data_IF_132250655736
#
_entry.id   IF_132250655736
#
_cell.length_a   1.000
_cell.length_b   1.000
_cell.length_c   1.000
_cell.angle_alpha   90.00
_cell.angle_beta   90.00
_cell.angle_gamma   90.00
#
_symmetry.space_group_name_H-M   'P 1'
#
loop_
_entity.id
_entity.type
_entity.pdbx_description
1 polymer ?
#
# COMPACT_ATOMS: atom_id res chain seq x y z
N UNK A 1 -3.61 10.68 -30.47
CA UNK A 1 -4.47 10.01 -29.41
C UNK A 1 -4.01 10.94 -28.13
N UNK A 2 -4.86 10.92 -27.26
CA UNK A 2 -4.19 11.71 -25.83
C UNK A 2 -3.62 10.66 -24.97
N UNK A 3 -2.13 11.10 -24.74
CA UNK A 3 -1.38 9.77 -24.04
C UNK A 3 -1.03 10.44 -22.64
N UNK A 4 -1.04 10.22 -21.68
CA UNK A 4 -0.76 10.76 -20.24
C UNK A 4 -0.61 10.43 -19.15
N UNK A 5 0.78 10.97 -18.86
CA UNK A 5 1.61 10.16 -17.93
C UNK A 5 0.88 9.54 -16.14
N UNK A 6 1.27 8.51 -16.25
CA UNK A 6 1.03 7.98 -15.18
C UNK A 6 1.84 7.82 -13.93
N UNK A 7 1.89 7.96 -12.26
CA UNK A 7 2.75 8.11 -11.84
C UNK A 7 2.72 6.61 -10.39
N UNK A 8 3.59 5.59 -10.79
CA UNK A 8 3.68 4.87 -10.19
C UNK A 8 4.38 4.54 -8.70
N UNK A 9 3.93 4.60 -7.51
CA UNK A 9 4.81 4.04 -6.22
C UNK A 9 4.80 2.95 -5.79
N UNK A 10 3.93 2.00 -6.16
CA UNK A 10 3.55 0.58 -5.99
C UNK A 10 3.77 -0.45 -6.69
N UNK A 11 3.01 -1.55 -6.66
CA UNK A 11 3.20 -2.91 -7.98
C UNK A 11 3.07 -2.49 -9.29
N UNK A 12 2.53 -1.32 -9.15
CA UNK A 12 2.44 -0.76 -10.67
C UNK A 12 3.86 -0.33 -11.63
N UNK A 13 5.03 0.13 -10.50
CA UNK A 13 6.09 -0.44 -10.51
C UNK A 13 7.34 -1.07 -11.73
N UNK A 14 6.80 -2.39 -11.41
CA UNK A 14 6.96 -3.28 -11.94
C UNK A 14 6.67 -3.52 -13.50
N UNK A 15 7.56 -3.40 -14.56
CA UNK A 15 7.20 -3.46 -15.63
C UNK A 15 6.82 -5.07 -16.44
N UNK A 16 6.68 -5.97 -15.42
CA UNK A 16 6.51 -7.45 -15.69
C UNK A 16 4.57 -6.95 -15.78
N UNK A 17 4.35 -6.66 -14.47
CA UNK A 17 3.08 -6.57 -13.91
C UNK A 17 2.24 -5.45 -15.03
N UNK A 18 3.02 -4.01 -15.53
CA UNK A 18 2.62 -3.05 -16.17
C UNK A 18 2.49 -3.79 -17.75
N UNK A 19 3.26 -4.16 -17.89
CA UNK A 19 2.87 -5.17 -19.40
C UNK A 19 1.54 -5.70 -19.66
N UNK A 20 1.16 -6.45 -18.41
CA UNK A 20 0.17 -7.73 -18.42
C UNK A 20 -1.31 -6.33 -18.19
N UNK A 21 -0.82 -5.61 -17.18
CA UNK A 21 -2.32 -4.70 -17.11
C UNK A 21 -2.78 -3.25 -18.11
N UNK A 22 -1.21 -2.81 -18.36
CA UNK A 22 -1.44 -2.05 -19.76
C UNK A 22 -0.33 -1.89 -20.71
N UNK A 23 -1.21 -2.65 -21.93
CA UNK A 23 -0.06 -3.18 -23.13
C UNK A 23 0.18 -2.56 -24.52
N UNK A 24 -0.33 -1.20 -23.98
CA UNK A 24 0.32 0.50 -24.79
C UNK A 24 0.96 1.02 -24.00
N UNK A 25 1.48 0.55 -22.39
CA UNK A 25 2.38 1.38 -21.72
C UNK A 25 3.83 1.55 -22.02
N UNK A 26 4.42 2.81 -22.22
CA UNK A 26 5.72 2.89 -21.85
C UNK A 26 6.55 3.63 -21.20
N UNK A 27 7.62 2.59 -20.50
CA UNK A 27 8.71 4.09 -19.79
C UNK A 27 9.09 4.35 -19.98
N UNK A 28 8.95 5.99 -19.11
CA UNK A 28 9.36 7.23 -19.57
C UNK A 28 10.20 7.47 -18.57
N UNK A 29 10.81 7.32 -17.28
CA UNK A 29 11.46 7.41 -16.11
C UNK A 29 11.00 7.50 -15.02
N UNK A 30 11.93 7.98 -14.23
CA UNK A 30 11.51 7.94 -12.78
C UNK A 30 11.48 9.18 -12.31
N UNK A 31 11.26 9.80 -11.10
CA UNK A 31 11.01 10.72 -10.63
C UNK A 31 10.30 11.02 -9.03
N UNK A 32 10.57 11.62 -8.16
CA UNK A 32 9.62 11.99 -7.04
C UNK A 32 8.62 13.17 -6.69
N UNK A 33 7.70 12.62 -5.66
CA UNK A 33 6.47 13.57 -5.67
C UNK A 33 6.58 13.66 -4.19
N UNK A 34 6.61 14.91 -4.42
CA UNK A 34 7.43 16.06 -2.53
C UNK A 34 5.95 16.39 -2.12
N UNK A 35 5.81 16.49 -0.65
CA UNK A 35 5.03 16.56 0.46
C UNK A 35 4.12 15.55 0.56
N UNK A 36 4.62 14.04 -0.20
CA UNK A 36 3.61 12.73 0.15
C UNK A 36 4.80 11.69 1.13
N UNK A 37 4.11 11.00 1.57
CA UNK A 37 4.46 9.55 1.97
C UNK A 37 3.88 8.50 1.55
N UNK A 38 4.90 6.78 1.68
CA UNK A 38 4.67 6.31 1.28
C UNK A 38 3.55 5.31 2.48
N UNK A 39 2.40 4.77 2.27
CA UNK A 39 1.97 4.33 3.58
C UNK A 39 1.09 2.66 2.96
N UNK A 40 0.54 2.32 4.02
CA UNK A 40 0.09 0.83 3.61
C UNK A 40 -1.15 0.57 3.88
N UNK A 41 -2.32 -0.03 3.54
CA UNK A 41 -3.77 -0.02 4.06
C UNK A 41 -4.33 -1.06 3.58
N UNK A 42 -4.90 -1.37 4.37
CA UNK A 42 -5.91 -2.43 4.15
C UNK A 42 -7.01 -2.57 2.93
N UNK A 43 -7.19 -3.11 2.07
CA UNK A 43 -8.12 -3.61 0.95
C UNK A 43 -9.22 -4.35 1.14
N UNK A 44 -10.51 -5.20 0.65
CA UNK A 44 -11.09 -6.23 0.57
C UNK A 44 -10.05 -7.50 0.36
N UNK A 45 -9.06 -7.22 -0.61
CA UNK A 45 -8.12 -8.22 -1.16
C UNK A 45 -6.52 -8.59 -0.21
N UNK A 46 -6.16 -7.73 0.87
CA UNK A 46 -4.86 -7.79 1.18
C UNK A 46 -4.84 -6.45 1.55
N UNK A 47 -3.54 -5.97 1.58
CA UNK A 47 -2.93 -4.98 2.29
C UNK A 47 -1.99 -3.47 1.21
N UNK A 48 -2.06 -2.80 0.67
CA UNK A 48 -1.93 -2.28 -0.19
C UNK A 48 -1.03 -0.97 0.04
N UNK A 49 0.10 -0.44 -1.08
CA UNK A 49 0.75 0.74 -1.11
C UNK A 49 -0.42 2.07 -1.54
N UNK A 50 -0.10 2.94 -0.33
CA UNK A 50 -0.75 4.64 -1.17
C UNK A 50 0.01 5.53 -0.48
N UNK A 51 -0.21 6.62 -1.52
CA UNK A 51 0.71 8.04 -0.69
C UNK A 51 -0.43 8.81 -0.04
N UNK A 52 0.04 9.48 1.46
CA UNK A 52 -1.12 10.46 1.61
C UNK A 52 -0.28 11.54 1.98
N UNK A 53 -0.23 13.02 2.31
CA UNK A 53 0.03 14.20 2.68
C UNK A 53 1.06 14.33 3.94
N UNK A 54 2.33 14.61 3.89
CA UNK A 54 3.13 14.50 4.57
C UNK A 54 4.38 15.84 4.31
N UNK A 55 4.69 17.03 5.27
CA UNK A 55 5.14 17.79 4.77
C UNK A 55 7.22 17.46 4.66
N UNK A 56 7.46 18.06 3.88
CA UNK A 56 9.17 17.63 4.11
C UNK A 56 9.66 16.25 3.66
N UNK A 57 8.74 15.49 2.78
CA UNK A 57 8.65 14.06 2.38
C UNK A 57 8.63 13.65 1.41
N UNK A 58 9.06 12.29 0.65
CA UNK A 58 8.77 12.20 -0.92
C UNK A 58 8.82 11.42 -0.84
N UNK A 59 7.76 10.51 -2.04
CA UNK A 59 8.35 9.60 -2.35
C UNK A 59 9.03 9.11 -4.23
N UNK A 60 10.03 8.20 -4.07
CA UNK A 60 9.90 7.98 -5.37
C UNK A 60 9.16 7.29 -6.39
N UNK A 61 8.71 7.37 -7.26
CA UNK A 61 8.15 7.00 -8.59
C UNK A 61 8.90 6.34 -9.62
N UNK A 62 8.16 5.81 -10.51
CA UNK A 62 8.00 5.49 -11.89
C UNK A 62 7.22 5.88 -12.76
N UNK A 63 7.89 6.27 -13.76
CA UNK A 63 6.53 7.07 -14.84
C UNK A 63 6.48 6.42 -15.90
N UNK A 64 5.13 6.31 -16.53
CA UNK A 64 4.88 5.54 -17.87
C UNK A 64 3.76 6.60 -18.49
N UNK A 65 4.32 6.39 -19.84
CA UNK A 65 3.36 6.56 -20.62
C UNK A 65 2.15 5.83 -21.38
N UNK A 66 0.76 5.96 -20.45
CA UNK A 66 -0.30 5.64 -20.97
C UNK A 66 -1.64 5.83 -22.38
N UNK A 67 -1.87 4.93 -22.94
CA UNK A 67 -3.13 5.36 -23.25
C UNK A 67 -4.65 5.33 -23.11
N UNK A 68 -5.19 5.55 -23.46
CA UNK A 68 -6.46 6.32 -22.64
C UNK A 68 -7.36 4.41 -22.84
N UNK A 69 -6.60 3.51 -23.53
CA UNK A 69 -7.33 2.16 -22.88
C UNK A 69 -6.48 1.72 -21.80
N UNK A 70 -5.04 1.92 -21.89
CA UNK A 70 -4.57 1.51 -20.28
C UNK A 70 -5.54 2.41 -19.16
N UNK A 71 -5.72 3.63 -19.24
CA UNK A 71 -6.24 4.07 -18.15
C UNK A 71 -7.59 3.67 -17.97
N UNK A 72 -8.66 2.73 -18.81
CA UNK A 72 -9.43 2.33 -18.25
C UNK A 72 -9.38 1.00 -17.49
N UNK A 73 -8.23 0.40 -18.40
CA UNK A 73 -7.71 -0.89 -17.60
C UNK A 73 -6.96 -0.78 -15.75
N UNK A 74 -6.56 0.60 -16.14
CA UNK A 74 -6.00 1.09 -14.39
C UNK A 74 -7.02 1.26 -13.59
N UNK A 75 -8.01 2.05 -14.09
CA UNK A 75 -9.29 2.35 -13.36
C UNK A 75 -10.37 1.44 -12.83
N UNK A 76 -10.28 -0.12 -14.01
CA UNK A 76 -10.89 -1.52 -13.31
C UNK A 76 -10.16 -2.30 -12.24
N UNK A 77 -8.39 -1.88 -12.56
CA UNK A 77 -7.69 -2.45 -11.78
C UNK A 77 -7.48 -1.98 -9.91
N UNK A 78 -7.39 -0.82 -9.62
CA UNK A 78 -8.05 -0.24 -9.25
C UNK A 78 -8.60 -0.14 -8.12
N UNK A 79 -10.04 -0.20 -8.66
CA UNK A 79 -11.19 -0.37 -8.45
C UNK A 79 -11.56 1.47 -8.05
N UNK A 80 -11.17 1.60 -9.32
CA UNK A 80 -11.63 3.41 -8.95
C UNK A 80 -13.21 3.37 -9.19
N UNK A 81 -13.97 4.51 -8.57
CA UNK A 81 -13.38 5.78 -7.62
C UNK A 81 -13.75 5.20 -6.07
N UNK A 82 -14.08 3.62 -5.92
CA UNK A 82 -14.36 3.27 -4.68
C UNK A 82 -13.17 2.84 -3.60
N UNK A 83 -11.87 2.11 -4.19
CA UNK A 83 -11.17 2.12 -3.44
C UNK A 83 -9.51 2.97 -3.68
N UNK A 84 -9.56 3.20 -5.11
CA UNK A 84 -8.72 4.79 -5.23
C UNK A 84 -9.30 5.94 -5.81
N UNK A 85 -8.81 6.65 -5.56
CA UNK A 85 -9.49 8.13 -6.44
C UNK A 85 -8.07 8.70 -7.71
N UNK A 86 -8.58 8.84 -8.28
CA UNK A 86 -7.84 9.81 -9.28
C UNK A 86 -7.44 11.24 -8.70
N UNK A 87 -5.94 11.33 -8.97
CA UNK A 87 -5.34 12.85 -8.74
C UNK A 87 -4.25 13.24 -9.81
N UNK A 88 -3.88 14.66 -10.12
CA UNK A 88 -2.75 14.73 -10.53
C UNK A 88 -1.98 15.63 -9.94
N UNK A 89 -0.91 15.11 -9.92
CA UNK A 89 0.33 15.34 -9.28
C UNK A 89 1.50 15.68 -9.67
N UNK A 90 2.28 16.97 -9.29
CA UNK A 90 3.67 16.98 -9.87
C UNK A 90 4.75 16.37 -9.34
N UNK A 91 5.49 15.74 -10.13
CA UNK A 91 6.69 14.90 -10.00
C UNK A 91 7.80 15.69 -10.43
N UNK A 92 9.09 15.83 -9.86
CA UNK A 92 10.15 16.52 -10.26
C UNK A 92 11.32 15.03 -10.97
N UNK A 93 11.21 15.74 -11.75
CA UNK A 93 12.55 14.63 -12.77
C UNK A 93 13.76 15.30 -12.78
N UNK A 94 15.07 14.49 -13.46
CA UNK A 94 16.18 14.94 -13.94
C UNK A 94 15.58 16.21 -15.03
N UNK A 95 14.51 16.03 -15.91
CA UNK A 95 14.37 17.22 -16.74
C UNK A 95 13.29 18.26 -16.77
N UNK A 96 13.07 18.00 -15.65
CA UNK A 96 12.06 19.36 -14.89
C UNK A 96 10.93 18.80 -14.45
N UNK A 97 9.82 19.81 -14.13
CA UNK A 97 8.65 19.26 -13.21
C UNK A 97 7.89 19.00 -14.35
N UNK A 98 7.13 17.94 -13.94
CA UNK A 98 5.45 17.20 -15.12
C UNK A 98 4.58 16.78 -14.57
N UNK A 99 3.43 16.91 -14.63
CA UNK A 99 2.07 16.52 -13.94
C UNK A 99 1.49 15.35 -14.54
N UNK A 100 0.97 14.71 -13.63
CA UNK A 100 1.10 12.83 -13.97
C UNK A 100 -0.10 12.73 -12.82
N UNK A 101 -1.21 11.34 -13.80
CA UNK A 101 -2.33 10.48 -13.00
C UNK A 101 -1.28 9.60 -11.72
N UNK A 102 -1.78 9.90 -10.51
CA UNK A 102 -1.87 8.99 -9.63
C UNK A 102 -2.84 8.28 -9.28
N UNK A 103 -3.09 7.05 -8.87
CA UNK A 103 -3.96 6.32 -7.54
C UNK A 103 -3.71 6.64 -6.08
N UNK A 104 -4.68 7.03 -5.60
CA UNK A 104 -4.58 7.65 -4.24
C UNK A 104 -6.25 6.53 -3.44
N UNK A 105 -5.19 5.88 -2.17
CA UNK A 105 -6.20 5.47 -1.37
C UNK A 105 -6.76 5.92 -0.64
N UNK A 106 -8.36 5.76 -0.55
CA UNK A 106 -9.12 6.86 0.47
C UNK A 106 -8.82 6.84 1.91
N UNK A 107 -8.50 8.10 2.50
CA UNK A 107 -7.93 8.33 3.49
C UNK A 107 -8.07 7.63 4.72
N UNK A 108 -9.83 7.14 4.91
CA UNK A 108 -10.61 6.51 5.85
C UNK A 108 -10.39 5.21 5.94
N UNK A 109 -9.46 4.35 5.27
CA UNK A 109 -9.49 2.74 5.52
C UNK A 109 -7.76 2.91 6.35
N UNK A 110 -8.48 1.84 6.52
CA UNK A 110 -7.43 1.45 7.65
C UNK A 110 -5.73 1.44 7.22
N UNK A 111 -4.95 1.41 8.17
CA UNK A 111 -3.64 0.69 8.30
C UNK A 111 -3.44 -0.68 8.26
N UNK A 112 -2.53 -1.37 7.71
CA UNK A 112 -2.63 -2.58 7.42
C UNK A 112 -0.75 -3.10 6.92
N UNK A 113 -0.57 -4.66 7.53
CA UNK A 113 0.62 -5.16 7.14
C UNK A 113 0.41 -5.44 5.43
N UNK A 114 1.51 -5.48 4.38
CA UNK A 114 1.38 -6.21 3.41
C UNK A 114 2.03 -8.02 3.49
N UNK A 115 1.37 -8.93 2.29
CA UNK A 115 1.69 -9.44 2.35
C UNK A 115 3.30 -9.66 1.69
N UNK A 116 4.13 -10.76 2.81
CA UNK A 116 5.30 -10.71 2.03
C UNK A 116 5.80 -10.53 0.89
N UNK A 117 5.48 -11.34 -0.05
CA UNK A 117 5.47 -11.50 -1.77
C UNK A 117 5.46 -10.12 -1.97
N UNK A 118 4.37 -9.37 -2.22
CA UNK A 118 3.92 -7.97 -2.09
C UNK A 118 5.06 -6.93 -1.81
N UNK A 119 5.15 -6.87 -0.64
CA UNK A 119 6.31 -6.17 -0.02
C UNK A 119 7.79 -6.53 -0.73
N UNK A 120 8.10 -7.82 -1.00
CA UNK A 120 9.47 -8.11 -1.71
C UNK A 120 9.61 -8.03 -3.27
N UNK A 121 8.28 -7.85 -3.42
CA UNK A 121 8.54 -6.92 -5.30
C UNK A 121 8.96 -5.85 -4.96
N UNK A 122 8.24 -5.04 -4.21
CA UNK A 122 8.16 -3.61 -4.34
C UNK A 122 10.00 -3.47 -3.89
N UNK A 123 10.79 -4.13 -2.99
CA UNK A 123 11.96 -3.91 -2.67
C UNK A 123 12.78 -4.24 -4.04
N UNK A 124 12.32 -5.74 -4.25
CA UNK A 124 12.60 -5.57 -5.93
C UNK A 124 12.75 -4.40 -6.95
N UNK A 125 11.85 -3.96 -7.01
CA UNK A 125 11.79 -2.37 -8.09
C UNK A 125 12.11 -1.46 -7.57
N UNK A 126 12.05 -1.25 -6.25
CA UNK A 126 13.38 -0.25 -5.18
C UNK A 126 14.71 -0.56 -5.42
N UNK A 127 15.15 -1.66 -5.78
CA UNK A 127 16.26 -1.77 -5.92
C UNK A 127 16.48 -1.87 -7.32
N UNK A 128 15.73 -2.23 -8.32
CA UNK A 128 16.54 -1.84 -9.79
C UNK A 128 16.30 -0.60 -10.45
N UNK A 129 15.52 0.42 -9.73
CA UNK A 129 15.00 1.77 -9.76
C UNK A 129 16.31 2.77 -8.86
N UNK A 130 17.13 2.12 -8.47
CA UNK A 130 18.18 2.49 -7.02
C UNK A 130 17.84 3.60 -6.49
N UNK A 131 16.08 3.47 -5.84
CA UNK A 131 15.49 4.05 -4.46
C UNK A 131 15.63 3.78 -3.65
N UNK A 132 15.75 4.60 -2.48
CA UNK A 132 16.29 4.72 -1.02
C UNK A 132 14.95 3.59 -0.89
N UNK A 133 16.04 2.25 -0.01
CA UNK A 133 14.86 1.80 0.54
C UNK A 133 14.28 2.20 2.11
N UNK A 134 15.02 2.92 2.42
CA UNK A 134 14.31 3.45 3.58
C UNK A 134 13.31 4.23 3.50
N UNK A 135 12.99 4.73 2.73
CA UNK A 135 11.44 5.12 2.44
C UNK A 135 10.47 4.11 2.57
N UNK A 136 10.63 3.27 2.01
CA UNK A 136 9.55 1.32 1.56
C UNK A 136 9.68 1.36 3.24
N UNK A 137 10.64 0.85 3.72
CA UNK A 137 10.63 0.42 5.30
C UNK A 137 10.44 1.84 6.36
N UNK A 138 9.75 2.69 5.90
CA UNK A 138 9.71 4.07 6.78
C UNK A 138 8.24 3.47 6.96
N UNK A 139 7.51 3.50 5.51
CA UNK A 139 6.09 3.70 4.87
C UNK A 139 5.58 2.63 5.71
N UNK A 140 6.07 0.97 6.09
CA UNK A 140 5.65 -0.35 6.91
C UNK A 140 5.83 0.13 8.22
N UNK A 141 6.61 1.15 8.45
CA UNK A 141 6.73 1.33 10.28
C UNK A 141 5.90 2.23 10.46
N UNK A 142 5.58 3.67 9.57
CA UNK A 142 4.73 4.34 10.20
C UNK A 142 3.17 3.43 9.99
N UNK A 143 3.18 2.78 9.06
CA UNK A 143 2.10 2.25 8.64
C UNK A 143 1.50 1.12 9.95
N UNK A 144 2.13 0.47 10.34
CA UNK A 144 2.15 -0.30 11.50
C UNK A 144 2.43 0.49 13.08
N UNK A 145 2.85 1.67 12.67
CA UNK A 145 2.59 2.40 14.56
C UNK A 145 0.84 3.07 14.44
N UNK A 146 0.63 2.90 13.19
CA UNK A 146 -1.04 3.49 13.01
C UNK A 146 -2.02 2.89 13.41
N UNK A 147 -1.64 1.27 13.23
CA UNK A 147 -2.80 0.41 13.48
C UNK A 147 -2.95 0.14 15.11
N UNK A 148 -1.61 0.82 15.77
CA UNK A 148 -2.43 1.20 17.54
C UNK A 148 -3.36 1.52 17.52
N UNK A 149 -3.94 0.61 18.86
CA UNK A 149 -5.72 1.58 19.50
C UNK A 149 -6.67 0.68 18.20
N UNK A 150 -5.95 0.21 16.94
CA UNK A 150 -7.40 -0.46 16.54
C UNK A 150 -7.99 -1.85 17.02
N UNK A 151 -9.50 -1.45 16.80
CA UNK A 151 -10.48 -2.71 17.25
C UNK A 151 -10.21 -3.52 16.38
N UNK A 152 -10.38 -5.35 16.98
CA UNK A 152 -10.03 -6.19 15.89
C UNK A 152 -10.98 -7.39 16.92
N UNK A 153 -12.05 -7.97 15.70
CA UNK A 153 -12.90 -8.95 16.00
C UNK A 153 -11.82 -10.58 15.19
N UNK A 154 -11.57 -11.42 16.47
CA UNK A 154 -11.10 -12.45 15.84
C UNK A 154 -12.23 -13.69 14.91
N UNK A 155 -11.94 -13.96 13.93
CA UNK A 155 -12.58 -15.00 12.90
C UNK A 155 -11.87 -16.19 13.32
N UNK A 156 -10.56 -16.30 13.00
CA UNK A 156 -10.78 -17.90 13.12
C UNK A 156 -9.04 -17.44 13.38
N UNK A 157 -8.65 -18.52 14.25
CA UNK A 157 -6.77 -18.99 14.87
C UNK A 157 -6.59 -20.86 15.08
N UNK A 158 -5.61 -21.13 14.20
CA UNK A 158 -5.61 -22.51 14.39
C UNK A 158 -4.25 -22.80 15.76
N UNK A 159 -4.88 -22.41 16.78
CA UNK A 159 -4.01 -22.22 17.86
C UNK A 159 -4.47 -23.04 19.30
N UNK A 160 -4.20 -24.23 20.15
CA UNK A 160 -4.69 -24.18 21.22
C UNK A 160 -5.20 -23.07 22.56
N UNK A 161 -4.65 -22.32 22.68
CA UNK A 161 -4.57 -21.02 22.97
C UNK A 161 -5.58 -20.12 22.46
N UNK A 162 -6.03 -20.01 21.24
CA UNK A 162 -6.85 -19.42 20.73
C UNK A 162 -7.57 -18.70 21.62
N UNK A 163 -8.24 -17.03 21.71
CA UNK A 163 -10.02 -16.93 22.49
C UNK A 163 -10.91 -16.89 21.15
N UNK A 164 -12.21 -17.38 21.95
CA UNK A 164 -13.16 -17.67 21.34
C UNK A 164 -13.39 -16.76 19.45
N UNK A 165 -13.37 -17.54 18.72
CA UNK A 165 -14.19 -16.86 17.23
C UNK A 165 -15.02 -15.77 18.24
N UNK A 166 -15.22 -14.49 17.25
CA UNK A 166 -15.94 -13.28 17.83
C UNK A 166 -15.39 -12.81 19.06
N UNK A 167 -14.04 -12.88 19.73
CA UNK A 167 -13.63 -12.33 20.76
C UNK A 167 -13.34 -11.14 20.30
N UNK A 168 -13.07 -9.79 20.76
CA UNK A 168 -12.57 -8.37 20.45
C UNK A 168 -11.16 -8.47 21.02
N UNK A 169 -10.61 -7.42 20.60
CA UNK A 169 -9.70 -6.83 21.00
C UNK A 169 -8.71 -5.58 20.78
N UNK A 170 -7.71 -4.84 21.21
CA UNK A 170 -7.03 -3.60 20.60
C UNK A 170 -6.16 -4.08 20.29
N UNK A 171 -5.35 -3.80 19.75
CA UNK A 171 -4.05 -3.45 18.54
C UNK A 171 -3.11 -3.17 19.65
N UNK A 172 -2.16 -3.44 20.40
CA UNK A 172 -0.87 -2.84 20.91
C UNK A 172 0.25 -2.31 20.29
N UNK A 173 0.70 -3.02 19.37
CA UNK A 173 1.56 -2.62 18.17
C UNK A 173 2.03 -3.63 17.16
N UNK A 174 2.75 -3.64 15.89
CA UNK A 174 2.87 -4.52 15.18
C UNK A 174 4.04 -5.09 14.80
N UNK A 175 5.08 -5.76 15.10
CA UNK A 175 6.46 -5.82 15.33
C UNK A 175 6.78 -5.98 14.04
N UNK A 176 8.44 -6.66 14.03
CA UNK A 176 9.25 -6.34 12.79
C UNK A 176 8.56 -7.62 11.88
N UNK A 177 8.21 -8.66 12.08
CA UNK A 177 7.83 -9.51 11.51
C UNK A 177 6.21 -9.89 11.08
N UNK A 178 5.58 -8.78 11.69
CA UNK A 178 4.44 -8.08 10.80
C UNK A 178 3.59 -8.81 11.84
N UNK A 179 3.93 -9.64 13.12
CA UNK A 179 2.54 -10.11 13.90
C UNK A 179 1.79 -8.75 14.25
N UNK A 180 0.66 -8.84 14.76
CA UNK A 180 -0.42 -8.26 15.75
C UNK A 180 -0.35 -8.11 16.79
N UNK A 181 0.22 -7.28 17.56
CA UNK A 181 -0.44 -8.07 19.21
C UNK A 181 -1.37 -7.41 19.92
N UNK A 182 -2.11 -7.98 19.96
CA UNK A 182 -3.50 -7.72 20.51
C UNK A 182 -3.62 -8.18 21.96
N UNK A 183 -4.37 -7.08 22.84
CA UNK A 183 -4.97 -7.10 24.19
C UNK A 183 -6.26 -7.69 24.01
N UNK A 184 -6.68 -8.68 24.18
CA UNK A 184 -7.44 -9.46 23.95
C UNK A 184 -8.93 -8.71 25.15
N UNK A 185 -9.92 -8.64 25.02
CA UNK A 185 -11.07 -8.55 26.14
C UNK A 185 -11.19 -9.31 27.59
N UNK A 186 -11.28 -10.87 26.23
CA UNK A 186 -10.65 -11.74 27.48
C UNK A 186 -9.50 -11.99 28.55
N UNK A 187 -8.95 -11.21 28.15
CA UNK A 187 -7.60 -10.99 28.82
C UNK A 187 -6.23 -11.44 28.63
N UNK A 188 -6.44 -12.45 27.59
CA UNK A 188 -4.74 -13.19 26.92
C UNK A 188 -4.22 -11.28 25.81
N UNK A 189 -3.26 -12.43 25.28
CA UNK A 189 -2.52 -11.49 24.28
C UNK A 189 -1.82 -12.04 23.43
N UNK A 190 -2.67 -13.19 22.76
CA UNK A 190 -1.86 -13.75 21.43
C UNK A 190 -1.77 -12.88 20.51
N UNK A 191 -1.11 -13.07 19.55
CA UNK A 191 -0.35 -12.17 18.70
C UNK A 191 -1.47 -13.10 17.39
N UNK A 192 -2.04 -12.22 16.26
CA UNK A 192 -2.52 -12.33 14.90
C UNK A 192 -1.52 -12.26 13.87
N UNK A 193 -1.33 -13.53 13.09
CA UNK A 193 -0.44 -13.70 12.32
C UNK A 193 -0.87 -13.39 10.52
N UNK A 194 -0.57 -12.30 10.19
CA UNK A 194 -1.21 -11.92 8.81
C UNK A 194 -1.15 -13.27 7.69
N UNK A 195 -2.27 -13.75 7.32
CA UNK A 195 -2.50 -15.36 6.23
C UNK A 195 -2.10 -16.09 6.72
N UNK A 196 -2.25 -16.11 8.29
CA UNK A 196 -2.15 -17.81 8.86
C UNK A 196 -3.81 -17.52 9.93
N UNK A 197 -3.71 -16.32 10.58
CA UNK A 197 -5.44 -15.81 11.22
C UNK A 197 -7.00 -15.41 10.39
N UNK A 198 -7.40 -14.87 10.72
CA UNK A 198 -8.45 -14.90 10.37
C UNK A 198 -9.05 -13.70 11.34
N UNK A 199 -9.41 -12.44 11.06
CA UNK A 199 -10.20 -11.28 12.17
C UNK A 199 -10.68 -10.01 11.34
N UNK A 200 -11.81 -9.44 11.87
CA UNK A 200 -12.17 -8.21 11.04
C UNK A 200 -11.68 -7.03 11.92
N UNK A 201 -12.35 -5.69 11.59
CA UNK A 201 -11.48 -4.55 11.73
C UNK A 201 -13.30 -3.85 12.20
N UNK A 202 -13.15 -3.99 14.14
CA UNK A 202 -14.17 -3.50 14.30
C UNK A 202 -14.18 -1.82 14.22
N UNK A 203 -15.46 -1.61 13.98
CA UNK A 203 -15.38 0.34 14.18
C UNK A 203 -16.01 0.83 15.46
#
# INVERSE_FOLDING_TARGET
>A
MKQRIYIAYGSNMSEVQMAQRCPDAALIGTGRVDGYELLFKGSLTGCYATIEKKADAFVPVVLWRISAADERRLDAYEGFPRFYYKRDVAVETDDGTIRGLVYIMHEDRRFGVPEGWYYQNMERDYRKFGFDLSILRDGLRHSRERMKGTRVRLVSMDDMQAPPAGTEGTVQYVDDAGTIHVQWDTGGSLGLVPGADEWELVE
#
